data_IF_289535451676
#
_entry.id   IF_289535451676
#
_cell.length_a   1.000
_cell.length_b   1.000
_cell.length_c   1.000
_cell.angle_alpha   90.00
_cell.angle_beta   90.00
_cell.angle_gamma   90.00
#
_symmetry.space_group_name_H-M   'P 1'
#
loop_
_entity.id
_entity.type
_entity.pdbx_description
1 polymer ?
#
# COMPACT_ATOMS: atom_id res chain seq x y z
N UNK A 1 38.27 -34.93 -35.37
CA UNK A 1 38.26 -33.49 -35.34
C UNK A 1 36.73 -33.03 -35.63
N UNK A 2 36.24 -33.69 -34.19
CA UNK A 2 34.71 -32.96 -34.47
C UNK A 2 34.22 -33.25 -32.75
N UNK A 3 34.60 -33.35 -32.11
CA UNK A 3 34.36 -33.53 -30.36
C UNK A 3 34.59 -32.53 -29.75
N UNK A 4 35.45 -31.29 -30.09
CA UNK A 4 36.36 -30.38 -29.62
C UNK A 4 34.90 -29.05 -29.42
N UNK A 5 34.11 -29.29 -30.67
CA UNK A 5 32.80 -28.48 -30.62
C UNK A 5 31.58 -28.19 -29.89
N UNK A 6 31.48 -29.73 -29.26
CA UNK A 6 30.46 -29.96 -28.09
C UNK A 6 30.49 -29.22 -26.77
N UNK A 7 32.00 -29.32 -26.54
CA UNK A 7 32.39 -29.03 -24.97
C UNK A 7 32.14 -27.49 -24.97
N UNK A 8 32.61 -26.93 -25.96
CA UNK A 8 32.22 -25.23 -25.85
C UNK A 8 31.29 -24.52 -26.26
N UNK A 9 29.82 -25.69 -26.09
CA UNK A 9 28.49 -24.76 -26.70
C UNK A 9 27.94 -24.93 -24.77
N UNK A 10 28.58 -26.00 -24.22
CA UNK A 10 27.87 -26.22 -22.75
C UNK A 10 28.33 -25.15 -21.70
N UNK A 11 29.37 -24.23 -21.86
CA UNK A 11 29.96 -23.54 -20.72
C UNK A 11 29.29 -21.96 -20.67
N UNK A 12 27.67 -21.97 -21.06
CA UNK A 12 27.20 -20.54 -21.23
C UNK A 12 26.01 -20.74 -20.77
N UNK A 13 25.63 -21.22 -19.47
CA UNK A 13 24.61 -20.40 -18.87
C UNK A 13 24.80 -20.28 -17.58
N UNK A 14 25.37 -19.33 -17.47
CA UNK A 14 25.32 -18.56 -15.93
C UNK A 14 24.10 -18.09 -16.20
N UNK A 15 23.63 -18.93 -14.82
CA UNK A 15 22.27 -18.08 -14.34
C UNK A 15 22.52 -17.06 -13.66
N UNK A 16 21.98 -15.92 -13.99
CA UNK A 16 21.90 -14.44 -13.40
C UNK A 16 20.86 -14.92 -12.67
N UNK A 17 21.34 -14.81 -11.14
CA UNK A 17 20.07 -14.92 -9.96
C UNK A 17 20.10 -13.24 -9.87
N UNK A 18 18.69 -12.87 -10.58
CA UNK A 18 18.22 -11.06 -10.03
C UNK A 18 18.00 -11.31 -8.78
N UNK A 19 19.03 -11.09 -7.63
CA UNK A 19 18.62 -10.46 -6.05
C UNK A 19 18.21 -9.08 -6.25
N UNK A 20 16.75 -8.74 -6.42
CA UNK A 20 16.21 -7.91 -6.10
C UNK A 20 16.40 -6.89 -4.78
N UNK A 21 17.25 -5.88 -4.67
CA UNK A 21 17.56 -5.15 -3.51
C UNK A 21 16.43 -4.54 -4.15
N UNK A 22 15.91 -4.21 -3.03
CA UNK A 22 14.86 -2.80 -2.65
C UNK A 22 15.48 -1.82 -1.82
N UNK A 23 15.64 -0.75 -1.74
CA UNK A 23 16.46 0.25 -1.11
C UNK A 23 15.48 1.40 -0.91
N UNK A 24 15.27 1.59 0.91
CA UNK A 24 14.00 2.46 1.48
C UNK A 24 15.14 3.31 2.16
N UNK A 25 14.73 4.87 1.60
CA UNK A 25 15.60 5.55 2.11
C UNK A 25 13.91 6.44 3.09
N UNK A 26 14.50 7.23 4.32
CA UNK A 26 13.64 8.15 4.78
C UNK A 26 14.40 9.63 4.84
N UNK A 27 13.61 10.33 4.01
CA UNK A 27 14.17 11.49 4.44
C UNK A 27 13.58 12.59 5.38
N UNK A 28 14.28 14.06 5.88
CA UNK A 28 14.46 14.70 6.69
C UNK A 28 12.33 15.29 7.05
N UNK A 29 12.13 14.75 6.63
CA UNK A 29 10.37 14.85 6.56
C UNK A 29 9.57 13.87 6.47
N UNK A 30 10.31 12.82 7.25
CA UNK A 30 9.65 11.34 7.13
C UNK A 30 8.98 10.97 6.62
N UNK A 31 9.46 10.54 4.99
CA UNK A 31 8.55 10.19 3.87
C UNK A 31 9.84 9.29 3.38
N UNK A 32 8.81 7.97 3.53
CA UNK A 32 9.64 6.32 2.96
C UNK A 32 9.75 7.04 1.40
N UNK A 33 10.63 6.83 0.61
CA UNK A 33 10.52 6.36 -0.58
C UNK A 33 11.65 5.15 -0.75
N UNK A 34 11.04 4.60 -2.19
CA UNK A 34 12.24 3.42 -2.77
C UNK A 34 12.41 3.93 -3.73
N UNK A 35 13.73 3.44 -4.18
CA UNK A 35 13.81 3.80 -5.39
C UNK A 35 15.08 2.31 -6.05
N UNK A 36 14.75 2.08 -7.23
CA UNK A 36 15.89 0.82 -7.50
C UNK A 36 16.74 1.40 -8.39
N UNK A 37 17.61 2.50 -8.10
CA UNK A 37 18.54 3.14 -8.69
C UNK A 37 19.70 3.38 -7.82
N UNK A 38 21.10 3.69 -7.73
CA UNK A 38 22.03 3.85 -7.05
C UNK A 38 22.35 5.09 -7.26
N UNK A 39 22.62 6.13 -6.21
CA UNK A 39 23.06 7.12 -6.39
C UNK A 39 24.14 7.76 -5.19
N UNK A 40 25.35 8.26 -5.11
CA UNK A 40 26.68 7.95 -4.50
C UNK A 40 26.95 9.25 -3.18
N UNK A 41 26.76 8.87 -1.96
CA UNK A 41 26.84 9.39 -0.70
C UNK A 41 26.21 8.76 -0.15
N UNK A 42 26.22 7.56 0.27
CA UNK A 42 25.49 6.53 1.37
C UNK A 42 26.47 6.37 2.47
N UNK A 43 26.21 6.95 3.59
CA UNK A 43 27.24 6.88 4.83
C UNK A 43 26.35 5.51 5.43
N UNK A 44 27.14 4.38 6.04
CA UNK A 44 26.90 3.38 6.94
C UNK A 44 26.45 3.45 8.12
N UNK A 45 25.19 3.31 8.45
CA UNK A 45 24.62 3.25 10.22
C UNK A 45 24.65 2.11 10.45
N UNK A 46 25.71 1.72 11.70
CA UNK A 46 25.28 0.39 11.97
C UNK A 46 24.47 0.54 12.95
N UNK A 47 23.56 -1.16 12.54
CA UNK A 47 22.39 -1.37 13.56
C UNK A 47 23.13 -2.34 14.77
N UNK A 48 23.01 -0.85 15.88
CA UNK A 48 23.36 -1.66 17.46
C UNK A 48 22.47 -2.69 17.86
N UNK A 49 22.53 -3.08 18.97
CA UNK A 49 21.82 -4.84 19.13
C UNK A 49 20.41 -4.10 20.05
N UNK A 50 19.64 -4.89 19.31
CA UNK A 50 18.14 -5.40 19.80
C UNK A 50 17.61 -4.89 21.49
N UNK A 51 17.63 -4.45 21.96
CA UNK A 51 16.73 -4.61 23.74
C UNK A 51 15.54 -4.49 23.17
N UNK A 52 14.62 -6.08 23.90
CA UNK A 52 13.44 -5.62 24.32
C UNK A 52 13.02 -5.68 25.32
N UNK A 53 12.02 -4.36 25.30
CA UNK A 53 11.90 -3.59 26.69
C UNK A 53 10.73 -4.78 27.14
N UNK A 54 10.85 -5.14 28.60
CA UNK A 54 9.80 -6.21 29.18
C UNK A 54 8.63 -5.47 29.91
N UNK A 55 7.51 -5.28 29.33
CA UNK A 55 6.48 -5.08 30.72
C UNK A 55 6.90 -4.65 31.79
N UNK A 56 6.68 -3.77 32.72
CA UNK A 56 6.56 -3.31 34.32
C UNK A 56 5.11 -3.37 34.35
N UNK A 57 5.04 -4.39 35.57
CA UNK A 57 3.22 -4.51 36.37
C UNK A 57 3.28 -3.03 36.97
N UNK A 58 2.10 -2.46 36.53
CA UNK A 58 1.37 -1.45 37.57
C UNK A 58 1.07 -1.53 39.29
N UNK A 59 1.87 -1.11 40.21
CA UNK A 59 1.18 -1.43 41.54
C UNK A 59 -0.04 -0.55 41.63
N UNK A 60 -1.47 -0.42 42.41
CA UNK A 60 -2.21 0.58 42.65
C UNK A 60 -2.06 1.40 43.58
N UNK A 61 -1.60 2.29 44.24
CA UNK A 61 -1.46 3.43 44.66
C UNK A 61 -2.49 4.53 45.02
N UNK A 62 -3.13 4.44 46.13
CA UNK A 62 -3.96 5.78 45.91
C UNK A 62 -3.43 7.14 46.29
N UNK A 63 -4.51 8.17 46.11
CA UNK A 63 -5.29 9.29 46.73
C UNK A 63 -4.28 10.66 46.73
N UNK A 64 -5.86 11.66 46.46
CA UNK A 64 -5.57 13.14 46.85
C UNK A 64 -5.27 13.89 45.79
N UNK A 65 -6.15 14.62 45.30
CA UNK A 65 -6.64 15.67 44.97
C UNK A 65 -6.10 17.43 45.44
N UNK A 66 -6.46 18.32 45.11
CA UNK A 66 -6.14 18.57 43.61
C UNK A 66 -4.97 19.88 43.57
N UNK A 67 -3.97 20.13 42.16
CA UNK A 67 -3.46 21.41 42.56
C UNK A 67 -3.66 21.67 41.00
N UNK A 68 -4.21 23.02 40.73
CA UNK A 68 -4.52 24.17 39.78
C UNK A 68 -3.00 24.27 38.98
N UNK A 69 -2.42 24.24 37.99
CA UNK A 69 -1.77 24.57 37.12
C UNK A 69 -2.05 24.58 35.88
N UNK A 70 -2.63 25.36 35.19
CA UNK A 70 -3.02 26.10 33.92
C UNK A 70 -1.16 26.17 32.95
N UNK A 71 -1.04 25.18 33.04
CA UNK A 71 0.06 24.62 31.74
C UNK A 71 -0.53 23.96 30.37
N UNK A 72 -1.03 24.66 29.74
CA UNK A 72 -1.40 24.35 28.58
C UNK A 72 -0.30 23.56 27.72
N UNK A 73 0.13 22.37 28.33
CA UNK A 73 0.80 21.75 27.30
C UNK A 73 0.44 21.57 26.23
N UNK A 74 0.36 22.33 24.98
CA UNK A 74 -0.02 22.20 23.81
C UNK A 74 0.83 21.27 23.03
N UNK A 75 0.79 19.90 23.45
CA UNK A 75 1.63 18.84 22.60
C UNK A 75 1.25 18.93 21.47
N UNK A 76 2.17 19.07 20.34
CA UNK A 76 2.11 19.04 19.10
C UNK A 76 1.13 17.57 18.73
N UNK A 77 -0.01 18.28 18.60
CA UNK A 77 -0.90 17.21 17.98
C UNK A 77 -0.37 16.95 16.56
N UNK A 78 0.38 15.24 16.53
CA UNK A 78 0.74 14.74 15.07
C UNK A 78 -0.45 14.56 14.78
N UNK A 79 0.19 15.22 12.98
CA UNK A 79 -1.36 15.11 12.35
C UNK A 79 -0.96 13.69 11.96
N UNK A 80 -2.35 13.35 12.05
CA UNK A 80 -3.02 11.99 11.67
C UNK A 80 -2.84 11.73 10.29
N UNK A 81 -1.91 10.30 10.18
CA UNK A 81 -1.54 9.98 8.77
C UNK A 81 -2.15 8.45 8.80
N UNK A 82 -2.83 8.08 7.30
CA UNK A 82 -2.64 6.35 6.80
C UNK A 82 -1.66 6.20 6.75
N UNK A 83 -1.52 4.77 7.38
CA UNK A 83 -0.09 3.86 7.05
C UNK A 83 0.00 2.97 5.93
N UNK A 84 -1.60 2.43 5.62
CA UNK A 84 -1.33 1.62 4.17
C UNK A 84 -3.02 1.55 3.43
N UNK A 85 -3.14 2.00 2.23
CA UNK A 85 -4.15 1.74 1.76
C UNK A 85 -4.59 1.20 0.29
N UNK A 86 -4.97 -0.19 0.04
CA UNK A 86 -4.78 -1.33 -0.91
C UNK A 86 -6.17 -1.62 -1.53
N UNK A 87 -6.03 -1.98 -2.57
CA UNK A 87 -7.59 -2.86 -3.37
C UNK A 87 -7.68 -4.71 -2.99
N UNK A 88 -8.30 -4.81 -2.22
CA UNK A 88 -8.47 -6.39 -2.04
C UNK A 88 -9.10 -7.15 -2.89
N UNK A 89 -10.27 -6.42 -3.59
CA UNK A 89 -11.26 -7.18 -4.93
C UNK A 89 -11.11 -5.88 -4.92
N UNK A 90 -11.08 -6.20 -6.63
CA UNK A 90 -10.74 -7.16 -7.14
C UNK A 90 -9.04 -7.30 -7.09
N UNK A 91 -8.51 -8.50 -7.07
CA UNK A 91 -6.94 -8.45 -7.00
C UNK A 91 -6.16 -8.18 -7.68
N UNK A 92 -5.20 -7.91 -7.84
CA UNK A 92 -3.91 -7.43 -8.78
C UNK A 92 -4.05 -8.73 -9.65
N UNK A 93 -4.63 -8.96 -11.07
CA UNK A 93 -4.49 -9.48 -12.20
C UNK A 93 -5.41 -10.63 -12.62
N UNK A 94 -6.29 -10.87 -11.47
CA UNK A 94 -8.08 -11.44 -10.98
C UNK A 94 -8.71 -11.20 -12.85
N UNK A 95 -8.74 -12.29 -13.06
CA UNK A 95 -9.45 -12.88 -14.27
C UNK A 95 -10.94 -12.94 -13.43
N UNK A 96 -11.85 -11.95 -13.91
CA UNK A 96 -13.35 -12.01 -13.63
C UNK A 96 -14.37 -12.52 -14.48
N UNK A 97 -14.73 -13.35 -14.51
CA UNK A 97 -16.01 -13.87 -15.26
C UNK A 97 -17.47 -13.49 -15.10
N UNK A 98 -18.16 -13.35 -16.04
CA UNK A 98 -19.53 -13.25 -16.27
C UNK A 98 -20.01 -12.21 -15.30
N UNK A 99 -19.78 -11.15 -14.54
CA UNK A 99 -20.04 -10.27 -13.93
C UNK A 99 -21.30 -9.45 -14.13
N UNK A 100 -21.90 -9.42 -14.66
CA UNK A 100 -22.98 -8.97 -15.19
C UNK A 100 -23.36 -7.77 -15.20
N UNK A 101 -22.16 -6.74 -15.57
CA UNK A 101 -21.55 -5.69 -15.57
C UNK A 101 -21.29 -5.02 -14.25
N UNK A 102 -21.20 -5.71 -13.12
CA UNK A 102 -21.14 -5.58 -12.03
C UNK A 102 -19.96 -6.07 -11.05
N UNK A 103 -19.08 -5.08 -10.87
CA UNK A 103 -17.69 -4.86 -9.80
C UNK A 103 -18.15 -4.64 -8.59
N UNK A 104 -17.90 -5.85 -7.73
CA UNK A 104 -17.40 -5.90 -6.30
C UNK A 104 -16.17 -4.85 -5.69
N UNK A 105 -15.90 -4.17 -5.33
CA UNK A 105 -14.50 -3.61 -5.08
C UNK A 105 -14.34 -3.25 -3.19
N UNK A 106 -13.63 -3.82 -2.62
CA UNK A 106 -12.99 -3.98 -1.31
C UNK A 106 -11.98 -3.03 -1.60
N UNK A 107 -11.38 -2.09 -0.33
CA UNK A 107 -10.45 -1.66 -0.25
C UNK A 107 -10.23 -1.87 1.14
N UNK A 108 -8.64 -2.09 1.80
CA UNK A 108 -8.24 -2.24 3.27
C UNK A 108 -7.80 -1.10 3.17
N UNK A 109 -7.74 -0.06 4.55
CA UNK A 109 -7.22 0.81 4.91
C UNK A 109 -6.78 0.78 5.96
N UNK A 110 -5.47 1.18 6.64
CA UNK A 110 -5.29 1.34 8.02
C UNK A 110 -4.81 2.63 8.27
N UNK A 111 -5.14 3.56 9.82
CA UNK A 111 -6.36 3.15 10.13
C UNK A 111 -7.13 3.28 9.34
N UNK A 112 -8.14 2.95 10.59
CA UNK A 112 -9.66 2.89 10.05
C UNK A 112 -10.18 4.64 9.63
N UNK A 113 -10.94 4.16 8.49
CA UNK A 113 -11.04 5.83 7.84
C UNK A 113 -11.86 6.47 8.89
N UNK A 114 -11.65 7.61 9.24
CA UNK A 114 -11.67 8.45 9.78
C UNK A 114 -12.97 9.37 9.45
N UNK A 115 -13.61 9.83 10.49
CA UNK A 115 -15.30 10.78 10.21
C UNK A 115 -14.85 12.09 9.31
N UNK A 116 -15.36 12.74 8.39
CA UNK A 116 -15.19 13.97 7.57
C UNK A 116 -14.20 13.14 6.24
N UNK A 117 -13.47 11.99 6.43
CA UNK A 117 -12.48 11.82 5.23
C UNK A 117 -13.77 11.09 4.06
N UNK A 118 -13.22 11.51 2.92
CA UNK A 118 -13.95 10.76 1.33
C UNK A 118 -12.67 9.98 1.28
N UNK A 119 -13.51 9.00 0.53
CA UNK A 119 -12.40 7.78 -0.45
C UNK A 119 -12.72 8.30 -1.52
N UNK A 120 -11.83 8.46 -2.71
CA UNK A 120 -12.19 8.63 -4.05
C UNK A 120 -11.56 7.73 -4.64
N UNK A 121 -12.36 7.23 -5.74
CA UNK A 121 -12.03 5.84 -6.65
C UNK A 121 -11.59 6.30 -7.28
N UNK A 122 -10.80 6.04 -8.61
CA UNK A 122 -10.51 6.14 -9.86
C UNK A 122 -10.77 4.69 -10.92
N UNK A 123 -11.45 4.48 -11.50
CA UNK A 123 -11.84 3.86 -12.59
C UNK A 123 -11.60 3.71 -13.95
N UNK A 124 -10.87 3.36 -14.72
CA UNK A 124 -10.10 3.54 -15.57
C UNK A 124 -9.71 5.20 -16.06
N UNK A 125 -9.41 5.68 -14.95
CA UNK A 125 -9.14 7.18 -15.06
C UNK A 125 -10.16 7.97 -14.60
N UNK A 126 -12.03 7.61 -14.76
CA UNK A 126 -13.01 8.19 -14.08
C UNK A 126 -13.03 7.84 -12.69
N UNK A 127 -12.99 9.29 -12.15
CA UNK A 127 -12.69 9.78 -10.69
C UNK A 127 -14.34 9.77 -9.95
N UNK A 128 -14.51 8.72 -9.32
CA UNK A 128 -15.83 8.77 -8.49
C UNK A 128 -15.66 8.38 -6.75
N UNK A 129 -16.46 9.72 -6.34
CA UNK A 129 -16.48 9.78 -4.47
C UNK A 129 -17.68 8.21 -3.85
N UNK A 130 -16.98 7.38 -3.13
CA UNK A 130 -17.13 6.12 -3.00
C UNK A 130 -17.44 6.48 -0.92
N UNK A 131 -18.72 5.59 -0.68
CA UNK A 131 -19.04 6.01 1.00
C UNK A 131 -18.66 4.90 1.44
N UNK A 132 -17.29 4.41 1.91
CA UNK A 132 -16.86 3.36 2.77
C UNK A 132 -15.94 2.76 1.79
N UNK A 133 -15.70 1.91 2.44
CA UNK A 133 -14.05 0.60 2.10
C UNK A 133 -14.64 -0.50 0.59
N UNK A 134 -16.16 -0.75 0.77
CA UNK A 134 -16.66 -1.74 -0.09
C UNK A 134 -17.90 -1.37 -0.94
N UNK A 135 -18.08 -1.11 -2.06
CA UNK A 135 -18.47 -0.43 -2.89
C UNK A 135 -18.77 -1.62 -4.27
N UNK A 136 -19.91 -1.01 -4.91
CA UNK A 136 -20.48 -1.91 -6.21
C UNK A 136 -20.02 -0.72 -7.35
N UNK A 137 -19.04 -0.56 -8.55
CA UNK A 137 -19.30 -0.36 -9.79
C UNK A 137 -20.25 -1.04 -10.85
N UNK A 138 -20.94 -0.30 -11.42
CA UNK A 138 -22.21 -0.45 -11.95
C UNK A 138 -21.29 -0.20 -13.72
N UNK A 139 -22.22 -1.15 -14.86
CA UNK A 139 -21.52 -0.77 -16.14
C UNK A 139 -20.24 -1.13 -16.62
N UNK A 140 -19.57 -1.82 -16.04
CA UNK A 140 -18.62 -2.64 -16.14
C UNK A 140 -18.63 -3.78 -17.51
N UNK A 141 -17.81 -3.83 -18.29
CA UNK A 141 -17.71 -4.14 -19.58
C UNK A 141 -16.70 -5.33 -19.80
N UNK A 142 -16.41 -5.77 -20.56
CA UNK A 142 -15.58 -6.67 -21.15
C UNK A 142 -14.10 -5.85 -21.29
N UNK A 143 -12.99 -6.40 -21.13
CA UNK A 143 -11.63 -5.56 -21.27
C UNK A 143 -10.46 -5.80 -20.12
N UNK A 144 -9.41 -5.21 -20.42
CA UNK A 144 -8.67 -4.61 -19.17
C UNK A 144 -8.91 -3.65 -18.66
N UNK A 145 -9.15 -3.43 -17.04
CA UNK A 145 -9.55 -2.66 -16.22
C UNK A 145 -8.33 -2.16 -15.44
N UNK A 146 -8.06 -0.90 -14.75
CA UNK A 146 -7.64 -0.66 -13.88
C UNK A 146 -8.45 0.36 -12.41
N UNK A 147 -7.79 -0.29 -11.61
CA UNK A 147 -8.64 0.56 -10.20
C UNK A 147 -7.52 1.30 -9.21
N UNK A 148 -8.20 2.63 -8.84
CA UNK A 148 -6.81 3.17 -7.60
C UNK A 148 -8.05 3.23 -6.89
N UNK A 149 -7.37 3.51 -5.43
CA UNK A 149 -8.29 4.52 -4.70
C UNK A 149 -7.22 5.25 -4.02
N UNK A 150 -7.95 6.83 -3.50
CA UNK A 150 -7.86 7.47 -2.68
C UNK A 150 -8.23 7.99 -1.25
N UNK A 151 -7.52 8.76 -0.29
CA UNK A 151 -8.55 8.97 0.99
C UNK A 151 -7.89 10.70 0.66
N UNK A 152 -9.36 11.35 0.79
CA UNK A 152 -9.14 12.79 0.68
C UNK A 152 -9.59 13.46 2.19
N UNK A 153 -8.60 14.16 2.96
CA UNK A 153 -9.24 14.80 4.05
C UNK A 153 -10.85 15.43 4.15
N UNK A 154 -11.28 16.28 5.12
CA UNK A 154 -11.91 17.16 5.01
C UNK A 154 -12.11 18.25 4.14
N UNK A 155 -10.40 18.64 4.33
CA UNK A 155 -10.52 20.20 3.07
C UNK A 155 -10.10 19.42 1.51
N UNK A 156 -10.17 18.61 1.13
CA UNK A 156 -9.93 18.00 -0.24
C UNK A 156 -8.80 17.50 -0.12
N UNK A 157 -7.72 17.69 0.99
CA UNK A 157 -6.13 17.12 0.54
C UNK A 157 -5.67 15.78 0.72
N UNK A 158 -5.33 15.38 0.03
CA UNK A 158 -4.84 13.48 -0.67
C UNK A 158 -3.70 13.36 0.66
N UNK A 159 -4.35 12.43 1.47
CA UNK A 159 -4.03 11.72 2.44
C UNK A 159 -2.89 10.55 2.30
N UNK A 160 -3.90 9.59 1.68
CA UNK A 160 -2.88 8.47 0.85
C UNK A 160 -3.55 7.82 -0.56
N UNK A 161 -2.61 7.17 -1.03
CA UNK A 161 -2.90 6.96 -2.58
C UNK A 161 -3.01 5.14 -2.40
N UNK A 162 -3.74 4.47 -2.73
CA UNK A 162 -2.92 3.19 -2.69
C UNK A 162 -2.16 2.61 -4.72
N UNK A 163 -1.77 1.48 -4.54
CA UNK A 163 -1.16 0.88 -5.91
C UNK A 163 -2.30 0.68 -6.75
N UNK A 164 -2.02 1.30 -7.86
CA UNK A 164 -3.58 0.89 -8.89
C UNK A 164 -3.08 -0.44 -9.40
N UNK A 165 -4.75 -1.39 -9.04
CA UNK A 165 -5.27 -2.89 -9.41
C UNK A 165 -5.39 -3.04 -10.92
N UNK A 166 -4.79 -3.65 -11.28
CA UNK A 166 -5.03 -4.08 -12.60
C UNK A 166 -5.83 -5.33 -13.05
N UNK A 167 -6.86 -5.34 -13.68
CA UNK A 167 -7.96 -6.65 -13.18
C UNK A 167 -8.30 -6.91 -14.76
N UNK A 168 -8.90 -8.06 -15.03
CA UNK A 168 -9.41 -8.98 -16.43
C UNK A 168 -10.91 -8.96 -16.13
N UNK A 169 -11.72 -8.46 -17.32
CA UNK A 169 -13.14 -9.15 -17.10
C UNK A 169 -13.32 -9.70 -18.84
N UNK A 170 -14.09 -10.83 -18.45
CA UNK A 170 -14.33 -11.62 -19.30
C UNK A 170 -15.74 -12.26 -19.71
N UNK A 171 -16.41 -12.45 -20.71
CA UNK A 171 -17.27 -13.25 -21.09
C UNK A 171 -17.73 -14.42 -21.49
N UNK A 172 -18.44 -15.44 -21.21
CA UNK A 172 -18.81 -16.86 -21.46
C UNK A 172 -19.25 -17.00 -22.71
N UNK A 173 -18.58 -17.33 -24.53
CA UNK A 173 -19.51 -17.21 -25.10
C UNK A 173 -20.65 -18.78 -24.99
N UNK A 174 -21.30 -18.90 -24.96
CA UNK A 174 -22.42 -19.43 -24.97
C UNK A 174 -22.56 -19.87 -26.53
N UNK A 175 -22.13 -21.63 -27.04
CA UNK A 175 -22.68 -21.66 -28.24
C UNK A 175 -24.09 -22.34 -28.65
N UNK A 176 -24.51 -21.44 -29.60
CA UNK A 176 -25.75 -22.01 -29.64
C UNK A 176 -25.82 -22.76 -31.10
#
# INVERSE_FOLDING_TARGET
MEIRAIFFLLGLLVANGALADAYKWVDEDGVVHFSDRPHPGAERVDLGPTTPSRPRPVRPGASSAPSSNDQASSQPVEPFSYTSLQVTSPAAEQTLWNIEGQLNVSLALNPALRAGHQVQVYFDGAARTVSGLSFQIDEVYRGVHNIQAEVLDETGKLMIRSQPSRFYVQQTRVRR
#
